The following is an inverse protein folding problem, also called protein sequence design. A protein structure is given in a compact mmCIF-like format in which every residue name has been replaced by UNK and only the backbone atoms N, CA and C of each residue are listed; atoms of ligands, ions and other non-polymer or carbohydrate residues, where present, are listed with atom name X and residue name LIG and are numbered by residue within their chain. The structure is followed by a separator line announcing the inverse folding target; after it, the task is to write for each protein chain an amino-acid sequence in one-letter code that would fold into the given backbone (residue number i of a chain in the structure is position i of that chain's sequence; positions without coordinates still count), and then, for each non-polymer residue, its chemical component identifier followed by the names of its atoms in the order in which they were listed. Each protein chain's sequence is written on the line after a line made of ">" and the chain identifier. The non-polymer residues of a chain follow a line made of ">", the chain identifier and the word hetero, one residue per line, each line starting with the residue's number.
data_IF_045051086678
#
_entry.id   IF_045051086678
#
_cell.length_a   1.000
_cell.length_b   1.000
_cell.length_c   1.000
_cell.angle_alpha   90.00
_cell.angle_beta   90.00
_cell.angle_gamma   90.00
#
_symmetry.space_group_name_H-M   'P 1'
#
loop_
_entity.id
_entity.type
_entity.pdbx_description
1 polymer ?
#
# COMPACT_ATOMS: atom_id res chain seq x y z
N UNK A 1 -40.16 -7.67 -1.54
CA UNK A 1 -38.83 -7.95 -1.64
C UNK A 1 -38.33 -7.51 -0.46
N UNK A 2 -38.90 -6.69 0.60
CA UNK A 2 -38.41 -6.48 1.84
C UNK A 2 -38.35 -7.51 2.77
N UNK A 3 -39.48 -8.69 2.38
CA UNK A 3 -38.91 -10.38 2.94
C UNK A 3 -38.59 -10.85 3.13
N UNK A 4 -37.62 -10.70 1.92
CA UNK A 4 -36.17 -11.50 1.22
C UNK A 4 -35.13 -11.13 1.91
N UNK A 5 -35.05 -9.61 2.12
CA UNK A 5 -33.64 -9.09 2.18
C UNK A 5 -33.83 -9.54 3.98
N UNK A 6 -35.40 -9.50 5.05
CA UNK A 6 -34.94 -9.74 6.13
C UNK A 6 -34.60 -11.17 6.47
N UNK A 7 -34.74 -12.02 4.96
CA UNK A 7 -35.07 -13.54 5.69
C UNK A 7 -33.16 -13.65 5.79
N UNK A 8 -32.64 -13.01 4.64
CA UNK A 8 -30.77 -13.03 4.71
C UNK A 8 -30.22 -12.59 5.18
N UNK A 9 -31.08 -11.14 6.19
CA UNK A 9 -30.38 -10.95 7.36
C UNK A 9 -30.46 -11.64 8.35
N UNK A 10 -31.64 -12.29 8.62
CA UNK A 10 -32.14 -13.46 9.33
C UNK A 10 -30.76 -14.66 9.89
N UNK A 11 -30.73 -14.80 8.35
CA UNK A 11 -30.22 -16.07 8.25
C UNK A 11 -28.09 -15.79 7.96
N UNK A 12 -27.92 -14.76 7.94
CA UNK A 12 -26.53 -14.75 8.14
C UNK A 12 -26.45 -13.71 9.59
N UNK A 13 -26.90 -13.67 10.36
CA UNK A 13 -26.76 -13.33 11.91
C UNK A 13 -26.93 -14.97 12.14
N UNK A 14 -27.82 -16.09 11.66
CA UNK A 14 -27.87 -17.19 13.15
C UNK A 14 -26.38 -18.08 11.99
N UNK A 15 -25.96 -17.67 10.66
CA UNK A 15 -24.63 -18.56 10.38
C UNK A 15 -23.53 -17.68 10.94
N UNK A 16 -23.73 -17.10 11.59
CA UNK A 16 -22.75 -15.94 11.89
C UNK A 16 -22.44 -16.47 13.61
N UNK A 17 -23.68 -16.45 13.83
CA UNK A 17 -23.54 -17.29 15.22
C UNK A 17 -23.67 -19.10 16.07
N UNK A 18 -23.38 -19.37 14.88
CA UNK A 18 -23.13 -21.25 14.51
C UNK A 18 -21.63 -20.59 13.75
N UNK A 19 -20.82 -19.97 13.82
CA UNK A 19 -19.64 -20.13 13.52
C UNK A 19 -18.31 -20.53 14.77
N UNK A 20 -17.45 -21.37 14.53
CA UNK A 20 -16.46 -21.11 15.34
C UNK A 20 -15.19 -20.59 15.01
N UNK A 21 -14.19 -19.56 16.13
CA UNK A 21 -13.37 -18.87 15.59
C UNK A 21 -12.46 -18.86 14.48
N UNK A 22 -12.55 -20.29 14.18
CA UNK A 22 -11.44 -20.67 13.20
C UNK A 22 -12.00 -20.36 11.22
N UNK A 23 -13.59 -20.70 11.31
CA UNK A 23 -14.37 -20.24 10.30
C UNK A 23 -14.77 -18.65 10.57
N UNK A 24 -14.80 -17.95 11.65
CA UNK A 24 -15.11 -17.01 11.81
C UNK A 24 -13.99 -15.66 11.36
N UNK A 25 -12.31 -16.46 11.29
CA UNK A 25 -11.66 -15.77 11.18
C UNK A 25 -10.96 -15.89 9.34
N UNK A 26 -11.82 -16.85 9.21
CA UNK A 26 -11.88 -17.38 7.49
C UNK A 26 -12.84 -16.24 6.77
N UNK A 27 -13.55 -16.24 7.45
CA UNK A 27 -14.75 -14.88 6.73
C UNK A 27 -14.42 -13.68 6.51
N UNK A 28 -13.96 -13.52 8.01
CA UNK A 28 -12.74 -11.82 7.93
C UNK A 28 -12.17 -11.69 7.01
N UNK A 29 -11.38 -12.59 6.44
CA UNK A 29 -10.28 -12.61 5.36
C UNK A 29 -10.73 -13.15 3.97
N UNK A 30 -11.72 -13.04 3.91
CA UNK A 30 -13.08 -13.04 2.51
C UNK A 30 -13.25 -11.28 2.72
N UNK A 31 -12.94 -10.33 1.49
CA UNK A 31 -13.65 -9.28 1.59
C UNK A 31 -14.47 -9.08 1.21
N UNK A 32 -15.25 -10.01 0.43
CA UNK A 32 -17.11 -9.92 0.23
C UNK A 32 -17.49 -10.50 1.21
N UNK A 33 -17.14 -11.23 1.94
CA UNK A 33 -17.79 -11.61 3.18
C UNK A 33 -17.69 -10.71 4.64
N UNK A 34 -16.19 -10.06 4.36
CA UNK A 34 -16.19 -9.05 5.26
C UNK A 34 -17.22 -7.89 4.93
N UNK A 35 -16.87 -7.53 4.17
CA UNK A 35 -18.29 -6.49 3.65
C UNK A 35 -19.68 -6.54 3.80
N UNK A 36 -20.07 -7.68 3.87
CA UNK A 36 -21.36 -8.15 3.63
C UNK A 36 -21.77 -8.35 5.34
N UNK A 37 -20.51 -8.94 6.01
CA UNK A 37 -20.39 -8.58 7.68
C UNK A 37 -20.38 -7.34 8.22
N UNK A 38 -20.39 -6.36 7.60
CA UNK A 38 -20.05 -4.69 7.81
C UNK A 38 -21.05 -3.90 7.58
N UNK A 39 -21.79 -4.34 6.38
CA UNK A 39 -23.59 -3.59 6.19
C UNK A 39 -24.67 -4.46 7.17
N UNK A 40 -23.84 -5.74 7.54
CA UNK A 40 -24.96 -6.32 8.45
C UNK A 40 -24.66 -5.95 10.36
N UNK A 41 -23.85 -4.89 10.58
CA UNK A 41 -22.93 -4.96 11.53
C UNK A 41 -22.77 -6.41 12.44
N UNK A 42 -22.18 -6.99 11.58
CA UNK A 42 -22.04 -8.40 12.53
C UNK A 42 -20.06 -9.11 12.09
N UNK A 43 -19.76 -7.80 11.52
CA UNK A 43 -17.83 -7.93 11.77
C UNK A 43 -17.42 -7.77 13.48
N UNK A 44 -16.94 -8.74 13.38
CA UNK A 44 -16.41 -9.33 14.98
C UNK A 44 -15.24 -8.26 15.35
N UNK A 45 -14.66 -7.82 14.51
CA UNK A 45 -13.55 -6.51 14.90
C UNK A 45 -14.14 -5.25 14.78
N UNK A 46 -13.66 -3.95 15.88
CA UNK A 46 -14.49 -2.69 15.79
C UNK A 46 -13.55 -1.85 14.82
N UNK A 47 -13.93 -0.67 14.43
CA UNK A 47 -13.24 -0.10 13.59
C UNK A 47 -12.04 0.05 13.89
N UNK A 48 -11.63 0.83 14.97
CA UNK A 48 -9.89 0.62 15.24
C UNK A 48 -9.15 -0.40 14.80
N UNK A 49 -9.79 -1.87 15.64
CA UNK A 49 -8.71 -2.98 14.76
C UNK A 49 -8.54 -3.22 13.54
N UNK A 50 -9.91 -2.89 12.70
CA UNK A 50 -9.55 -3.25 11.15
C UNK A 50 -9.02 -2.24 10.48
N UNK A 51 -9.17 -0.70 11.32
CA UNK A 51 -8.22 0.37 10.80
C UNK A 51 -6.28 -0.21 11.18
N UNK A 52 -6.48 -0.87 11.91
CA UNK A 52 -4.92 -0.90 12.63
C UNK A 52 -4.86 -2.24 11.81
N UNK A 53 -5.42 -3.24 11.40
CA UNK A 53 -5.32 -4.53 10.61
C UNK A 53 -4.49 -3.53 8.91
N UNK A 54 -5.33 -2.62 8.66
CA UNK A 54 -5.69 -1.94 7.02
C UNK A 54 -4.08 -1.34 6.89
N UNK A 55 -3.76 -0.41 8.22
CA UNK A 55 -2.35 -0.18 8.51
C UNK A 55 -1.36 -1.02 8.52
N UNK A 56 -0.88 -2.15 8.95
CA UNK A 56 -0.38 -3.08 9.29
C UNK A 56 -0.09 -3.61 7.55
N UNK A 57 -0.74 -3.82 7.01
CA UNK A 57 -1.03 -3.97 5.54
C UNK A 57 -0.46 -3.60 4.30
N UNK A 58 -0.41 -2.16 4.49
CA UNK A 58 0.63 -0.97 3.87
C UNK A 58 1.96 -0.38 4.27
N UNK A 59 1.94 -1.13 5.71
CA UNK A 59 3.65 -0.68 6.50
C UNK A 59 4.51 -1.09 5.79
N UNK A 60 4.43 -2.39 5.43
CA UNK A 60 5.98 -3.04 3.98
C UNK A 60 6.20 -2.25 3.18
N UNK A 61 4.85 -1.45 2.40
CA UNK A 61 5.23 -0.40 1.30
C UNK A 61 5.68 0.69 2.00
N UNK A 62 5.34 1.20 3.23
CA UNK A 62 5.72 2.86 3.94
C UNK A 62 6.92 2.71 4.54
N UNK A 63 7.12 1.51 4.79
CA UNK A 63 8.69 0.83 5.42
C UNK A 63 9.53 0.81 4.15
N UNK A 64 9.36 0.66 3.18
CA UNK A 64 10.42 0.83 1.93
C UNK A 64 10.30 2.32 1.72
N UNK A 65 9.46 2.90 1.60
CA UNK A 65 9.47 4.55 1.65
C UNK A 65 10.36 5.01 2.85
N UNK A 66 11.30 4.68 3.27
CA UNK A 66 11.92 4.69 4.91
C UNK A 66 10.73 5.48 5.99
N UNK A 67 9.28 5.55 5.72
CA UNK A 67 8.29 5.78 6.63
C UNK A 67 7.29 4.76 7.15
N UNK A 68 6.87 4.80 8.10
CA UNK A 68 5.68 4.54 8.35
C UNK A 68 4.45 5.09 9.22
N UNK A 69 3.35 4.55 9.72
CA UNK A 69 2.08 5.49 9.88
C UNK A 69 1.29 5.10 11.13
N UNK A 70 0.78 5.83 12.28
CA UNK A 70 0.50 5.62 13.88
C UNK A 70 -1.23 5.71 13.46
N UNK A 71 -2.06 4.71 13.62
CA UNK A 71 -3.33 5.52 14.35
C UNK A 71 -3.53 5.94 15.58
N UNK A 72 -3.65 6.93 15.30
CA UNK A 72 -3.52 8.23 16.57
C UNK A 72 -5.28 8.37 17.12
N UNK A 73 -6.38 8.36 16.26
CA UNK A 73 -7.78 7.52 17.21
C UNK A 73 -8.58 7.53 15.84
N UNK A 74 -9.70 6.82 16.45
CA UNK A 74 -10.84 6.94 15.57
C UNK A 74 -12.23 8.02 15.93
N UNK A 75 -12.59 8.91 15.92
CA UNK A 75 -13.58 9.89 16.69
C UNK A 75 -14.63 10.66 15.62
N UNK A 76 -15.54 10.19 15.31
CA UNK A 76 -17.03 10.98 14.95
C UNK A 76 -16.77 10.47 13.51
N UNK A 77 -16.56 9.13 13.23
CA UNK A 77 -15.97 8.56 11.80
C UNK A 77 -15.05 9.32 11.02
N UNK A 78 -14.36 9.89 11.89
CA UNK A 78 -12.54 10.34 11.67
C UNK A 78 -11.54 9.47 11.72
N UNK A 79 -10.75 9.05 11.20
CA UNK A 79 -9.60 8.21 11.40
C UNK A 79 -8.29 9.13 10.95
N UNK A 80 -7.86 9.68 12.59
CA UNK A 80 -6.67 10.74 12.64
C UNK A 80 -5.22 9.69 12.63
N UNK A 81 -4.52 9.77 11.63
CA UNK A 81 -3.44 8.93 11.40
C UNK A 81 -2.09 10.25 11.25
N UNK A 82 -1.09 9.68 11.72
CA UNK A 82 0.42 10.10 11.94
C UNK A 82 1.35 9.59 10.72
N UNK A 83 1.93 10.15 9.63
CA UNK A 83 2.86 9.77 9.00
C UNK A 83 4.29 9.69 9.40
N UNK A 84 5.00 8.80 10.26
CA UNK A 84 6.07 9.19 10.54
C UNK A 84 7.38 8.75 9.22
N UNK A 85 9.19 9.48 9.76
CA UNK A 85 9.71 9.12 8.85
C UNK A 85 10.19 10.11 7.56
N UNK A 86 10.95 9.54 6.36
CA UNK A 86 10.43 10.22 5.13
C UNK A 86 9.69 10.32 4.49
N UNK A 87 8.36 10.06 4.43
CA UNK A 87 6.82 10.24 4.42
C UNK A 87 6.55 11.77 4.71
N UNK A 88 7.39 12.08 5.22
CA UNK A 88 7.11 13.63 5.17
C UNK A 88 8.18 14.53 4.65
N UNK A 89 9.01 14.33 4.12
CA UNK A 89 9.97 14.93 3.55
C UNK A 89 10.62 14.80 1.55
N UNK A 90 9.30 14.00 1.12
CA UNK A 90 9.88 13.84 -0.37
C UNK A 90 7.89 14.38 -0.89
N UNK A 91 7.82 15.36 -1.69
CA UNK A 91 6.16 15.71 -2.00
C UNK A 91 5.88 15.11 -3.49
N UNK A 92 6.99 14.48 -4.09
CA UNK A 92 6.67 13.45 -4.85
C UNK A 92 5.77 12.06 -4.34
N UNK A 93 6.40 11.54 -3.53
CA UNK A 93 6.35 10.06 -3.16
C UNK A 93 4.70 10.71 -1.65
N UNK A 94 5.16 11.32 -1.24
CA UNK A 94 3.65 11.40 -0.08
C UNK A 94 2.59 10.91 -0.93
N UNK A 95 2.41 11.91 -1.87
CA UNK A 95 0.96 11.51 -2.74
C UNK A 95 0.12 10.26 -2.72
N UNK A 96 1.20 9.45 -3.31
CA UNK A 96 1.02 8.15 -3.65
C UNK A 96 0.85 6.78 -2.40
N UNK A 97 2.14 7.75 -1.26
CA UNK A 97 1.57 7.11 0.27
C UNK A 97 0.65 7.63 0.68
N UNK A 98 0.18 8.32 0.91
CA UNK A 98 -1.14 9.00 1.46
C UNK A 98 -2.54 7.96 0.55
N UNK A 99 -2.46 8.01 -0.66
CA UNK A 99 -3.40 7.53 -1.25
C UNK A 99 -3.91 5.92 -0.84
N UNK A 100 -2.03 5.50 -0.99
CA UNK A 100 -2.05 3.78 -0.50
C UNK A 100 -3.03 3.61 0.82
N UNK A 101 -2.82 4.64 2.03
CA UNK A 101 -3.30 4.19 3.27
C UNK A 101 -4.62 5.11 3.29
N UNK A 102 -5.11 5.53 2.32
CA UNK A 102 -6.59 5.95 2.13
C UNK A 102 -7.31 5.23 2.08
N UNK A 103 -6.85 4.45 0.45
CA UNK A 103 -7.32 3.22 0.00
C UNK A 103 -7.57 2.13 0.60
N UNK A 104 -6.23 1.47 1.96
CA UNK A 104 -6.50 0.45 2.83
C UNK A 104 -7.65 0.95 3.89
N UNK A 105 -7.65 2.06 4.12
CA UNK A 105 -8.53 2.18 5.13
C UNK A 105 -9.87 2.27 4.86
N UNK A 106 -9.89 3.36 3.89
CA UNK A 106 -11.74 3.06 3.04
C UNK A 106 -11.86 1.64 2.61
N UNK A 107 -11.18 1.07 2.02
CA UNK A 107 -11.98 -0.66 2.43
C UNK A 107 -11.84 -1.11 3.47
N UNK A 108 -11.39 -1.16 4.53
CA UNK A 108 -11.47 -1.78 6.32
C UNK A 108 -12.28 -1.24 6.74
N UNK A 109 -12.84 0.26 6.90
CA UNK A 109 -14.06 0.77 7.36
C UNK A 109 -14.31 1.47 6.04
N UNK A 110 -15.06 1.36 6.05
CA UNK A 110 -16.12 1.99 4.60
C UNK A 110 -16.70 2.46 5.43
N UNK A 111 -17.26 2.25 6.67
CA UNK A 111 -18.51 3.55 7.42
C UNK A 111 -17.38 4.50 7.80
N UNK A 112 -16.18 5.36 7.73
CA UNK A 112 -15.61 6.19 8.26
C UNK A 112 -16.10 7.68 7.66
N UNK A 113 -16.15 8.67 8.04
CA UNK A 113 -16.82 9.68 7.00
C UNK A 113 -15.81 10.63 6.63
N UNK A 114 -14.11 10.29 7.23
CA UNK A 114 -12.78 11.41 6.55
C UNK A 114 -11.21 10.80 7.16
N UNK A 115 -10.43 10.84 6.67
CA UNK A 115 -9.16 10.46 6.93
C UNK A 115 -8.38 11.62 7.23
N UNK A 116 -7.92 11.73 8.33
CA UNK A 116 -7.29 13.06 8.36
C UNK A 116 -5.63 12.89 9.16
N UNK A 117 -4.67 12.71 7.97
CA UNK A 117 -2.91 12.97 8.77
C UNK A 117 -2.90 14.21 8.80
N UNK A 118 -2.13 13.74 9.92
CA UNK A 118 -1.06 14.90 10.87
C UNK A 118 0.17 14.94 10.40
N UNK A 119 0.60 15.74 9.55
CA UNK A 119 1.98 15.93 9.46
C UNK A 119 2.44 17.20 10.45
N UNK A 120 3.65 16.41 10.62
CA UNK A 120 4.40 17.23 11.66
C UNK A 120 5.43 18.56 11.65
N UNK A 121 4.18 19.56 11.28
CA UNK A 121 4.68 21.30 11.53
C UNK A 121 3.31 21.64 10.47
N UNK A 122 2.52 22.07 12.08
CA UNK A 122 1.57 22.94 11.45
C UNK A 122 0.99 23.53 12.91
N UNK A 123 1.99 23.60 13.86
CA UNK A 123 1.89 24.43 14.84
C UNK A 123 1.62 26.10 14.65
N UNK A 124 0.74 26.79 14.49
CA UNK A 124 0.21 27.81 14.68
C UNK A 124 0.66 28.78 13.25
N UNK A 125 -0.31 28.94 12.65
CA UNK A 125 -0.44 30.14 11.98
C UNK A 125 -1.99 30.17 11.42
N UNK A 126 -2.72 31.33 12.00
CA UNK A 126 -4.06 31.86 12.14
C UNK A 126 -3.99 32.84 11.01
N UNK A 127 -5.16 32.33 9.92
CA UNK A 127 -5.33 33.73 8.96
C UNK A 127 -4.54 33.66 7.53
N UNK A 128 -5.70 33.34 6.84
CA UNK A 128 -5.68 33.70 5.79
C UNK A 128 -4.58 33.63 4.12
N UNK A 129 -5.14 32.99 3.28
CA UNK A 129 -4.96 32.90 1.86
C UNK A 129 -4.49 31.39 1.93
N UNK A 130 -5.36 30.56 1.14
CA UNK A 130 -4.60 29.46 0.82
C UNK A 130 -4.11 29.78 -0.67
N UNK A 131 -2.65 29.32 -0.42
CA UNK A 131 -1.98 29.35 -2.19
C UNK A 131 -3.00 28.98 -3.57
N UNK A 132 -2.70 29.76 -4.74
CA UNK A 132 -3.00 29.57 -5.25
C UNK A 132 -2.85 27.72 -5.84
N UNK A 133 -1.46 27.08 -5.09
CA UNK A 133 -0.86 26.44 -5.42
C UNK A 133 -1.37 25.05 -4.74
N UNK A 134 -1.96 24.98 -3.42
CA UNK A 134 -2.50 24.05 -2.69
C UNK A 134 -3.85 24.41 -3.36
N UNK A 135 -4.67 24.48 -4.00
CA UNK A 135 -6.02 25.01 -4.37
C UNK A 135 -5.29 23.75 -6.31
N UNK A 136 -4.49 23.77 -6.61
CA UNK A 136 -4.07 22.98 -7.65
C UNK A 136 -3.23 21.61 -7.31
N UNK A 137 -3.18 21.26 -6.33
CA UNK A 137 -2.82 19.77 -5.64
C UNK A 137 -4.33 19.06 -5.31
N UNK A 138 -5.68 19.94 -5.43
CA UNK A 138 -6.53 18.91 -5.28
C UNK A 138 -7.37 18.61 -6.60
N UNK A 139 -6.90 19.65 -7.65
CA UNK A 139 -7.39 19.63 -8.97
C UNK A 139 -6.43 19.18 -9.66
N UNK A 140 -5.77 18.04 -9.71
CA UNK A 140 -4.55 17.59 -10.25
C UNK A 140 -4.73 15.98 -9.51
N UNK A 141 -5.65 16.02 -8.41
CA UNK A 141 -6.41 14.93 -7.99
C UNK A 141 -6.90 13.61 -8.78
N UNK A 142 -7.65 14.73 -9.97
CA UNK A 142 -8.37 13.70 -11.08
C UNK A 142 -7.67 13.32 -12.08
N UNK A 143 -6.23 13.57 -12.38
CA UNK A 143 -5.68 13.68 -13.55
C UNK A 143 -4.78 12.61 -14.10
N UNK A 144 -4.53 11.42 -12.83
CA UNK A 144 -3.26 10.23 -13.29
C UNK A 144 -3.80 9.47 -12.84
N UNK A 145 -4.61 8.61 -13.81
CA UNK A 145 -5.55 7.19 -12.86
C UNK A 145 -4.49 6.28 -12.20
N UNK A 146 -4.17 6.20 -11.19
CA UNK A 146 -3.61 5.18 -10.60
C UNK A 146 -4.65 3.60 -10.59
N UNK A 147 -4.69 2.54 -11.38
CA UNK A 147 -5.18 1.51 -11.53
C UNK A 147 -4.64 0.24 -10.89
N UNK A 148 -5.47 -0.11 -10.50
CA UNK A 148 -5.32 -1.66 -9.56
C UNK A 148 -5.13 -2.56 -10.48
N UNK A 149 -3.97 -3.29 -10.37
CA UNK A 149 -4.63 -4.74 -11.44
C UNK A 149 -4.06 -6.17 -11.11
N UNK A 150 -5.11 -6.56 -10.77
CA UNK A 150 -4.97 -7.91 -9.68
C UNK A 150 -3.69 -8.95 -10.87
N UNK A 151 -2.96 -9.79 -9.32
CA UNK A 151 -1.79 -10.21 -10.23
C UNK A 151 -1.87 -11.36 -9.57
N UNK A 152 -2.17 -12.43 -9.27
CA UNK A 152 -2.19 -13.52 -8.08
C UNK A 152 -0.87 -14.14 -8.58
N UNK A 153 -0.13 -14.12 -10.02
CA UNK A 153 1.19 -14.43 -9.96
C UNK A 153 1.93 -14.45 -9.10
N UNK A 154 1.75 -13.18 -8.44
CA UNK A 154 2.99 -12.62 -7.02
C UNK A 154 2.88 -13.59 -6.01
N UNK A 155 1.93 -14.54 -6.14
CA UNK A 155 1.99 -15.39 -5.13
C UNK A 155 3.13 -16.52 -4.79
N UNK A 156 3.14 -17.05 -6.31
CA UNK A 156 4.15 -17.80 -6.44
C UNK A 156 5.60 -17.55 -6.14
N UNK A 157 5.96 -15.84 -6.09
CA UNK A 157 7.32 -15.80 -5.81
C UNK A 157 8.34 -16.30 -4.60
N UNK A 158 8.81 -17.02 -4.30
CA UNK A 158 9.25 -17.83 -3.02
C UNK A 158 10.35 -16.52 -2.08
N UNK A 159 10.23 -17.09 -1.03
CA UNK A 159 11.03 -16.03 0.24
C UNK A 159 12.41 -16.17 -0.52
N UNK A 160 13.32 -14.86 -1.11
CA UNK A 160 14.35 -15.07 -1.25
C UNK A 160 14.77 -14.55 -2.76
N UNK A 161 13.53 -14.59 -3.14
CA UNK A 161 13.50 -14.70 -4.87
C UNK A 161 13.37 -13.95 -4.97
N UNK A 162 13.55 -13.36 -6.56
CA UNK A 162 13.27 -12.03 -7.19
C UNK A 162 12.55 -12.50 -8.74
N UNK A 163 11.71 -11.70 -9.52
CA UNK A 163 11.04 -12.44 -10.86
C UNK A 163 10.50 -10.87 -10.99
N UNK A 164 10.61 -11.98 -12.49
CA UNK A 164 10.04 -10.32 -13.47
C UNK A 164 8.60 -10.56 -14.06
N UNK A 165 8.31 -9.68 -13.94
CA UNK A 165 6.33 -9.17 -14.51
C UNK A 165 6.37 -8.48 -15.28
N UNK A 166 5.04 -8.71 -16.49
CA UNK A 166 4.77 -7.57 -17.41
C UNK A 166 3.09 -7.45 -17.04
N UNK A 167 2.92 -6.01 -16.56
CA UNK A 167 1.22 -6.26 -15.88
C UNK A 167 1.16 -4.70 -16.75
N UNK A 168 0.02 -5.01 -17.33
CA UNK A 168 -0.71 -3.84 -18.30
C UNK A 168 0.51 -2.90 -19.07
N UNK A 169 1.73 -3.60 -19.58
CA UNK A 169 2.70 -3.37 -20.04
C UNK A 169 3.59 -2.29 -19.77
N UNK A 170 3.65 -2.45 -18.29
CA UNK A 170 4.85 -2.05 -17.71
C UNK A 170 5.53 -2.99 -16.74
N UNK A 171 7.12 -2.98 -16.67
CA UNK A 171 7.76 -3.76 -16.67
C UNK A 171 8.21 -3.96 -15.14
N UNK A 172 7.72 -5.12 -14.35
CA UNK A 172 8.09 -5.26 -12.74
C UNK A 172 8.95 -5.71 -12.60
N UNK A 173 9.81 -5.44 -11.80
CA UNK A 173 10.59 -6.54 -10.64
C UNK A 173 9.47 -6.91 -9.64
N UNK A 174 9.55 -8.18 -9.16
CA UNK A 174 8.98 -8.31 -7.81
C UNK A 174 9.91 -9.27 -6.78
N UNK A 175 10.33 -8.78 -5.47
CA UNK A 175 10.81 -9.68 -4.63
C UNK A 175 10.32 -10.20 -3.31
N UNK A 176 10.69 -10.83 -2.69
CA UNK A 176 9.97 -11.22 -1.22
C UNK A 176 11.31 -11.59 -0.46
N UNK A 177 11.12 -10.81 0.88
CA UNK A 177 11.67 -10.85 1.85
C UNK A 177 10.84 -11.13 2.98
N UNK A 178 11.60 -12.31 3.45
CA UNK A 178 10.36 -12.56 5.04
C UNK A 178 8.77 -12.75 3.96
N UNK A 179 7.92 -12.36 5.14
CA UNK A 179 6.50 -12.66 4.56
C UNK A 179 6.16 -11.51 3.63
N UNK A 180 6.77 -10.42 3.62
CA UNK A 180 6.59 -9.18 2.68
C UNK A 180 6.96 -8.98 1.22
N UNK A 181 6.50 -8.56 0.62
CA UNK A 181 6.24 -8.66 -1.27
C UNK A 181 5.97 -6.98 -1.60
N UNK A 182 7.45 -6.82 -2.59
CA UNK A 182 7.97 -5.36 -2.90
C UNK A 182 8.17 -5.62 -4.67
N UNK A 183 7.68 -4.69 -4.79
CA UNK A 183 7.38 -4.41 -6.26
C UNK A 183 8.46 -3.11 -7.18
N UNK A 184 9.53 -3.25 -7.84
CA UNK A 184 9.95 -2.24 -7.92
C UNK A 184 9.72 -2.18 -10.20
N UNK A 185 9.81 -1.03 -11.03
CA UNK A 185 9.80 -0.59 -11.95
C UNK A 185 11.19 -1.43 -12.77
N UNK A 186 11.10 -2.57 -13.68
CA UNK A 186 12.53 -3.15 -14.18
C UNK A 186 13.23 -1.96 -14.66
N UNK A 187 13.72 -1.31 -14.16
CA UNK A 187 15.06 -0.04 -14.64
C UNK A 187 15.78 0.24 -13.20
N UNK A 188 17.04 -0.29 -14.13
CA UNK A 188 18.62 0.55 -12.72
C UNK A 188 18.17 1.35 -13.02
N UNK A 189 18.33 2.58 -11.39
CA UNK A 189 18.50 4.26 -11.85
C UNK A 189 20.06 4.74 -12.18
N UNK A 190 21.06 3.75 -11.98
CA UNK A 190 21.96 4.12 -12.14
C UNK A 190 23.08 3.71 -13.81
N UNK A 191 22.98 2.84 -14.20
CA UNK A 191 23.03 2.00 -15.35
C UNK A 191 21.72 2.12 -16.38
N UNK A 192 20.70 2.40 -16.55
CA UNK A 192 19.68 2.23 -17.08
C UNK A 192 19.18 1.17 -17.67
N UNK A 193 19.33 0.33 -17.11
CA UNK A 193 19.20 -1.37 -17.91
C UNK A 193 18.44 -2.01 -17.17
N UNK A 194 17.34 -2.99 -17.66
CA UNK A 194 16.71 -4.09 -17.26
C UNK A 194 17.31 -4.83 -15.49
N UNK A 195 16.53 -5.10 -14.95
CA UNK A 195 17.04 -5.45 -13.45
C UNK A 195 16.41 -6.59 -13.79
N UNK A 196 16.45 -7.31 -14.42
CA UNK A 196 15.84 -8.82 -15.01
C UNK A 196 17.51 -9.67 -14.45
N UNK A 197 17.52 -10.72 -13.64
CA UNK A 197 18.37 -11.21 -13.67
C UNK A 197 19.20 -10.44 -12.11
N UNK A 198 18.35 -9.41 -11.89
CA UNK A 198 19.37 -9.38 -10.22
C UNK A 198 18.58 -10.44 -9.07
N UNK A 199 19.50 -10.32 -8.31
CA UNK A 199 19.67 -11.18 -7.28
C UNK A 199 19.33 -10.31 -5.98
N UNK A 200 18.61 -11.19 -4.77
CA UNK A 200 18.01 -10.49 -3.55
C UNK A 200 19.29 -11.20 -2.55
N UNK A 201 20.00 -10.49 -2.17
CA UNK A 201 21.43 -10.53 -1.63
C UNK A 201 20.98 -9.83 0.00
N UNK A 202 21.98 -10.82 0.92
CA UNK A 202 21.63 -10.15 2.41
C UNK A 202 22.58 -9.52 3.22
N UNK A 203 22.96 -8.53 2.92
CA UNK A 203 24.28 -7.43 3.06
C UNK A 203 24.94 -7.94 4.56
N UNK A 204 25.59 -8.33 4.82
CA UNK A 204 26.47 -8.60 5.72
C UNK A 204 26.95 -7.33 6.63
N UNK A 205 26.42 -6.95 7.83
CA UNK A 205 27.26 -5.47 8.83
C UNK A 205 25.98 -4.83 8.71
N UNK A 206 24.77 -5.02 8.46
CA UNK A 206 23.47 -4.39 8.42
C UNK A 206 22.23 -4.90 9.17
N UNK A 207 21.89 -3.96 9.76
CA UNK A 207 20.72 -4.75 10.84
C UNK A 207 20.05 -5.73 9.72
N UNK A 208 19.10 -6.30 10.86
CA UNK A 208 18.56 -7.67 9.62
C UNK A 208 17.11 -6.89 9.01
N UNK A 209 16.37 -5.89 9.10
CA UNK A 209 15.95 -4.89 8.45
C UNK A 209 16.39 -4.43 7.30
N UNK A 210 17.35 -3.73 7.20
CA UNK A 210 17.90 -3.69 6.16
C UNK A 210 18.88 -3.88 5.13
N UNK A 211 18.80 -5.43 5.65
CA UNK A 211 20.17 -6.45 5.08
C UNK A 211 19.95 -6.84 3.66
N UNK A 212 18.07 -6.73 3.15
CA UNK A 212 17.94 -7.25 2.14
C UNK A 212 18.32 -6.79 0.71
N UNK A 213 18.84 -6.64 0.19
CA UNK A 213 19.34 -5.87 -0.74
C UNK A 213 19.38 -6.32 -2.71
N UNK A 214 18.44 -5.37 -3.60
CA UNK A 214 18.87 -6.18 -4.39
C UNK A 214 20.11 -5.76 -5.34
N UNK A 215 20.44 -6.52 -6.19
CA UNK A 215 21.83 -6.76 -6.83
C UNK A 215 21.42 -6.05 -8.37
N UNK A 216 21.99 -4.86 -8.89
CA UNK A 216 21.83 -4.73 -10.48
C UNK A 216 22.81 -6.03 -11.26
N UNK A 217 22.10 -6.27 -11.89
CA UNK A 217 23.14 -7.39 -12.97
C UNK A 217 23.70 -6.73 -13.99
N UNK A 218 23.60 -5.91 -14.05
CA UNK A 218 25.05 -4.76 -15.14
C UNK A 218 25.43 -4.30 -14.76
N UNK A 219 25.09 -3.31 -13.89
CA UNK A 219 26.00 -2.36 -13.24
C UNK A 219 26.52 -2.76 -11.37
N UNK A 220 26.10 -4.17 -11.01
CA UNK A 220 26.43 -4.20 -9.70
C UNK A 220 25.94 -3.23 -8.81
N UNK A 221 25.10 -2.36 -9.17
CA UNK A 221 24.67 -1.41 -7.71
C UNK A 221 23.97 -1.98 -6.99
N UNK A 222 23.96 -1.54 -6.17
CA UNK A 222 22.97 -2.17 -4.59
C UNK A 222 22.11 -1.37 -4.33
N UNK A 223 21.00 -2.07 -4.27
CA UNK A 223 19.58 -1.24 -3.80
C UNK A 223 18.73 -1.93 -2.69
N UNK A 224 18.90 -0.75 -1.84
CA UNK A 224 17.54 -1.42 -0.23
C UNK A 224 16.32 -1.88 -0.95
N UNK A 225 15.64 -3.18 -0.29
CA UNK A 225 14.38 -3.27 -0.36
C UNK A 225 13.41 -2.65 0.11
N UNK A 226 14.15 -2.47 1.14
CA UNK A 226 13.36 -1.58 2.88
C UNK A 226 13.66 -0.10 2.68
N UNK A 227 14.18 0.01 1.67
CA UNK A 227 13.97 1.72 1.50
C UNK A 227 13.94 2.21 -0.06
N UNK A 228 13.04 1.44 -0.26
CA UNK A 228 12.39 1.70 -1.66
C UNK A 228 13.07 1.74 -3.02
N UNK A 229 13.84 0.92 -3.03
CA UNK A 229 15.07 0.53 -3.59
C UNK A 229 16.40 1.42 -3.39
N UNK A 230 16.78 2.40 -2.63
CA UNK A 230 17.55 3.20 -2.10
C UNK A 230 18.81 2.51 -2.80
N UNK A 231 19.74 3.20 -3.56
CA UNK A 231 20.76 3.30 -3.58
C UNK A 231 21.28 2.55 -2.29
N UNK A 232 22.60 1.94 -1.95
CA UNK A 232 23.21 1.48 -1.10
C UNK A 232 24.72 1.73 -1.22
N UNK A 233 24.85 2.98 -0.49
CA UNK A 233 26.33 3.27 -0.53
C UNK A 233 27.10 4.50 -1.19
N UNK A 234 27.53 4.96 -2.69
CA UNK A 234 27.24 6.23 -2.87
C UNK A 234 26.74 6.72 -4.15
N UNK A 235 26.03 7.86 -3.62
CA UNK A 235 24.49 7.88 -4.95
C UNK A 235 23.46 8.21 -3.68
N UNK A 236 22.37 9.65 -4.46
CA UNK A 236 20.78 9.19 -3.85
C UNK A 236 19.75 8.67 -4.36
N UNK A 237 20.66 7.65 -5.59
CA UNK A 237 19.47 7.09 -6.78
C UNK A 237 18.65 6.24 -6.49
N UNK A 238 17.55 5.81 -6.56
CA UNK A 238 16.65 4.99 -6.15
C UNK A 238 16.09 4.22 -7.49
N UNK A 239 15.37 2.84 -7.16
CA UNK A 239 14.60 1.81 -7.70
C UNK A 239 13.25 3.03 -7.81
N UNK A 240 12.61 3.18 -8.98
CA UNK A 240 11.07 3.47 -8.76
C UNK A 240 9.88 2.37 -8.53
N UNK A 241 9.86 2.03 -6.60
CA UNK A 241 8.76 1.17 -6.32
C UNK A 241 7.61 1.29 -6.83
N UNK A 242 6.81 0.47 -6.74
CA UNK A 242 5.25 0.31 -7.02
C UNK A 242 4.51 -0.61 -6.13
N UNK A 243 3.43 0.16 -5.69
CA UNK A 243 2.40 -0.55 -4.66
C UNK A 243 2.11 -1.74 -5.10
N UNK A 244 2.28 -2.62 -4.06
CA UNK A 244 1.25 -3.92 -3.49
C UNK A 244 0.50 -4.37 -2.64
N UNK A 245 -0.65 -4.30 -2.79
CA UNK A 245 -1.76 -4.88 -1.40
C UNK A 245 -2.54 -6.24 -1.74
N UNK A 246 -3.04 -6.67 -1.08
CA UNK A 246 -3.74 -7.70 -1.09
C UNK A 246 -5.32 -7.24 -0.87
N UNK A 247 -5.90 -7.37 -2.11
CA UNK A 247 -7.53 -6.45 -2.65
C UNK A 247 -8.50 -7.73 -3.14
N UNK A 248 -9.28 -7.72 -2.31
CA UNK A 248 -10.37 -9.19 -2.93
C UNK A 248 -9.45 -10.35 -2.28
N UNK A 249 -8.57 -11.17 -1.41
CA UNK A 249 -8.15 -11.56 -1.53
C UNK A 249 -6.79 -11.98 -2.27
N UNK A 250 -6.02 -11.72 -3.41
CA UNK A 250 -5.83 -11.33 -4.94
C UNK A 250 -4.87 -10.35 -4.40
N UNK A 251 -3.20 -10.50 -4.99
CA UNK A 251 -2.37 -9.56 -4.53
C UNK A 251 -2.78 -9.10 -6.05
N UNK A 252 -2.43 -7.71 -5.91
CA UNK A 252 -2.39 -6.41 -6.63
C UNK A 252 -1.53 -5.39 -6.97
N UNK A 253 -1.56 -4.74 -7.86
CA UNK A 253 0.09 -3.63 -8.05
C UNK A 253 -0.97 -2.39 -8.97
N UNK A 254 -0.70 -1.04 -8.25
CA UNK A 254 -1.06 0.08 -8.37
C UNK A 254 0.04 0.43 -9.67
N UNK A 255 -0.70 0.36 -10.77
CA UNK A 255 0.15 1.11 -11.93
C UNK A 255 -0.41 2.63 -12.10
N UNK A 256 0.17 3.78 -12.37
CA UNK A 256 -0.48 4.47 -13.43
C UNK A 256 -0.80 4.86 -15.04
N UNK A 257 -1.70 5.17 -15.06
CA UNK A 257 -2.17 5.12 -16.58
C UNK A 257 -1.44 5.95 -17.36
N UNK A 258 -0.28 5.15 -18.43
CA UNK A 258 0.68 5.57 -19.37
C UNK A 258 0.04 6.28 -20.57
N UNK A 259 -0.92 6.62 -20.35
CA UNK A 259 -2.15 7.23 -21.79
C UNK A 259 -2.32 8.90 -21.25
N UNK A 260 -0.76 9.64 -21.15
CA UNK A 260 -1.25 11.03 -21.29
C UNK A 260 0.36 11.43 -21.66
N UNK A 261 0.94 10.75 -22.56
CA UNK A 261 2.08 11.72 -22.97
C UNK A 261 1.60 12.95 -24.07
N UNK A 262 1.25 14.30 -23.66
CA UNK A 262 1.16 15.23 -24.29
C UNK A 262 1.67 15.21 -25.37
N UNK A 263 1.44 14.74 -26.91
CA UNK A 263 2.34 14.67 -27.74
C UNK A 263 2.13 16.39 -28.30
N UNK A 264 3.39 17.32 -28.51
CA UNK A 264 3.87 18.51 -28.79
C UNK A 264 3.31 18.81 -29.73
#
# INVERSE_FOLDING_TARGET
>A
MREVVQLYGAALERTVALADPATMDAMVRDDLVSSLLLVHGLHPHDVETRVRTALDSVRPYLGSHGGDVELIEVADGVVRLRLLGSCNSCPSSSVTLETAVQDAVQAAAPETTGIDVETPDSHELKSGVISVESLFSHVHADGGGTHWVEVPEFAEVEVGEVAGFRVSGTDLLVCRSGDDLYAYRDRCPVCEHSMAGAVLERMMGRPARDAAVLTCPTCSAHFSVYGAGARVGTGSEHLAPVPVLIRDGVLSVALADDSVIPVT
#
